data_IF_844963295284
#
_entry.id   IF_844963295284
#
_cell.length_a   1.000
_cell.length_b   1.000
_cell.length_c   1.000
_cell.angle_alpha   90.00
_cell.angle_beta   90.00
_cell.angle_gamma   90.00
#
_symmetry.space_group_name_H-M   'P 1'
#
loop_
_entity.id
_entity.type
_entity.pdbx_description
1 polymer ?
#
# COMPACT_ATOMS: atom_id res chain seq x y z
N UNK A 1 2.72 16.98 -48.03
CA UNK A 1 2.43 15.59 -47.70
C UNK A 1 3.28 15.18 -46.86
N UNK A 2 4.62 15.78 -46.64
CA UNK A 2 5.28 15.03 -45.61
C UNK A 2 4.76 16.03 -44.54
N UNK A 3 4.60 16.71 -43.74
CA UNK A 3 3.96 17.38 -42.57
C UNK A 3 2.71 16.55 -42.02
N UNK A 4 1.81 16.17 -42.86
CA UNK A 4 0.46 15.01 -42.40
C UNK A 4 1.56 13.72 -41.60
N UNK A 5 2.82 12.99 -43.01
CA UNK A 5 3.23 11.93 -42.63
C UNK A 5 3.98 11.81 -40.78
N UNK A 6 4.51 13.16 -41.00
CA UNK A 6 5.25 13.48 -39.85
C UNK A 6 4.12 13.38 -38.57
N UNK A 7 3.34 14.24 -38.27
CA UNK A 7 1.78 13.88 -37.74
C UNK A 7 1.49 12.79 -36.97
N UNK A 8 1.65 12.01 -38.30
CA UNK A 8 0.68 10.58 -37.71
C UNK A 8 2.09 10.01 -36.86
N UNK A 9 3.36 10.00 -37.27
CA UNK A 9 4.44 9.18 -36.83
C UNK A 9 4.66 9.59 -35.35
N UNK A 10 4.36 10.74 -35.09
CA UNK A 10 4.49 11.24 -33.70
C UNK A 10 3.25 10.91 -32.58
N UNK A 11 2.08 10.96 -33.41
CA UNK A 11 0.75 10.50 -33.03
C UNK A 11 0.79 9.16 -32.64
N UNK A 12 1.42 8.10 -33.67
CA UNK A 12 1.25 6.81 -33.20
C UNK A 12 2.52 6.78 -31.53
N UNK A 13 3.72 7.56 -31.71
CA UNK A 13 4.82 7.03 -31.24
C UNK A 13 4.54 7.07 -29.34
N UNK A 14 3.34 8.19 -29.44
CA UNK A 14 3.18 9.12 -28.46
C UNK A 14 1.49 8.12 -27.71
N UNK A 15 1.35 7.14 -28.91
CA UNK A 15 -0.15 6.37 -28.22
C UNK A 15 0.49 4.74 -27.68
N UNK A 16 1.56 4.32 -28.61
CA UNK A 16 2.11 3.50 -28.17
C UNK A 16 3.01 3.37 -26.82
N UNK A 17 3.80 4.46 -26.90
CA UNK A 17 4.70 5.15 -25.11
C UNK A 17 3.18 4.84 -23.99
N UNK A 18 2.31 5.71 -24.31
CA UNK A 18 1.15 5.85 -23.26
C UNK A 18 0.51 3.84 -23.16
N UNK A 19 0.23 3.59 -24.00
CA UNK A 19 0.25 1.81 -23.62
C UNK A 19 0.94 1.02 -23.44
N UNK A 20 2.53 0.99 -23.51
CA UNK A 20 3.69 0.77 -22.54
C UNK A 20 3.40 0.96 -21.01
N UNK A 21 3.22 2.42 -20.74
CA UNK A 21 2.92 3.48 -19.34
C UNK A 21 2.48 2.50 -18.36
N UNK A 22 0.62 2.45 -19.07
CA UNK A 22 -0.29 2.04 -18.43
C UNK A 22 -0.18 0.36 -18.27
N UNK A 23 0.45 -0.43 -19.08
CA UNK A 23 1.00 -2.08 -19.14
C UNK A 23 2.00 -1.93 -17.81
N UNK A 24 2.60 -1.23 -17.52
CA UNK A 24 3.74 -1.27 -16.78
C UNK A 24 3.40 -0.72 -15.33
N UNK A 25 2.66 0.14 -15.42
CA UNK A 25 1.67 0.51 -13.83
C UNK A 25 1.02 -0.48 -13.17
N UNK A 26 0.23 -1.02 -14.18
CA UNK A 26 -0.57 -2.83 -14.46
C UNK A 26 0.19 -3.92 -13.60
N UNK A 27 1.22 -3.87 -14.43
CA UNK A 27 2.20 -5.14 -13.29
C UNK A 27 2.47 -4.56 -12.05
N UNK A 28 2.91 -3.71 -12.02
CA UNK A 28 3.47 -3.01 -10.59
C UNK A 28 2.54 -3.02 -9.59
N UNK A 29 1.41 -2.73 -10.06
CA UNK A 29 -0.24 -2.66 -9.01
C UNK A 29 0.10 -4.41 -8.38
N UNK A 30 0.37 -5.14 -9.22
CA UNK A 30 -0.60 -6.55 -9.31
C UNK A 30 1.11 -6.95 -8.45
N UNK A 31 2.25 -7.30 -8.89
CA UNK A 31 3.31 -7.09 -8.43
C UNK A 31 2.96 -6.67 -6.88
N UNK A 32 2.76 -5.50 -5.98
CA UNK A 32 2.55 -5.21 -5.08
C UNK A 32 1.69 -5.57 -4.60
N UNK A 33 0.11 -5.58 -5.44
CA UNK A 33 -0.77 -6.63 -4.51
C UNK A 33 -0.41 -8.19 -3.83
N UNK A 34 0.23 -8.45 -4.63
CA UNK A 34 0.79 -10.49 -4.34
C UNK A 34 1.63 -10.01 -3.25
N UNK A 35 2.86 -9.00 -3.84
CA UNK A 35 3.65 -9.09 -2.51
C UNK A 35 3.05 -8.52 -0.88
N UNK A 36 2.21 -8.22 -0.88
CA UNK A 36 1.16 -7.21 -0.20
C UNK A 36 0.44 -8.72 0.49
N UNK A 37 -0.51 -9.15 0.07
CA UNK A 37 -0.82 -10.96 0.21
C UNK A 37 -0.22 -11.53 1.23
N UNK A 38 1.11 -11.73 0.56
CA UNK A 38 2.42 -12.46 0.97
C UNK A 38 2.36 -11.85 3.12
N UNK A 39 2.35 -10.56 2.66
CA UNK A 39 3.19 -10.10 3.61
C UNK A 39 2.00 -10.16 5.27
N UNK A 40 0.50 -9.93 4.61
CA UNK A 40 -0.74 -9.72 5.37
C UNK A 40 -0.96 -11.11 5.74
N UNK A 41 -0.78 -12.38 4.87
CA UNK A 41 -0.86 -13.66 5.42
C UNK A 41 -0.16 -14.04 6.59
N UNK A 42 1.12 -13.35 6.37
CA UNK A 42 2.17 -13.85 7.39
C UNK A 42 1.93 -12.86 8.62
N UNK A 43 1.41 -12.10 8.71
CA UNK A 43 0.99 -10.98 9.90
C UNK A 43 -0.08 -12.28 10.66
N UNK A 44 -0.69 -12.93 9.85
CA UNK A 44 -2.20 -13.51 10.36
C UNK A 44 -1.95 -14.65 10.92
N UNK A 45 -0.87 -15.43 10.91
CA UNK A 45 0.28 -16.44 11.09
C UNK A 45 1.35 -16.18 12.39
N UNK A 46 1.24 -15.00 12.19
CA UNK A 46 1.98 -14.61 13.79
C UNK A 46 1.42 -14.88 15.05
N UNK A 47 2.43 -15.13 15.90
CA UNK A 47 1.79 -14.72 17.10
C UNK A 47 1.82 -13.02 17.48
N UNK A 48 0.38 -13.25 19.03
CA UNK A 48 0.94 -11.80 19.39
C UNK A 48 1.68 -11.09 19.73
N UNK A 49 2.68 -12.14 20.21
CA UNK A 49 4.40 -11.50 20.76
C UNK A 49 5.04 -10.69 19.50
N UNK A 50 5.20 -11.45 19.11
CA UNK A 50 5.72 -10.94 17.28
C UNK A 50 5.10 -9.73 16.86
N UNK A 51 4.15 -10.11 16.71
CA UNK A 51 3.19 -8.38 16.25
C UNK A 51 2.85 -7.50 17.31
N UNK A 52 3.43 -7.52 18.37
CA UNK A 52 3.56 -6.49 19.72
C UNK A 52 5.11 -6.15 19.39
N UNK A 53 5.79 -6.76 18.57
CA UNK A 53 7.52 -6.50 18.77
C UNK A 53 7.69 -5.31 17.35
N UNK A 54 8.25 -3.79 17.63
CA UNK A 54 8.53 -2.95 16.89
C UNK A 54 9.34 -3.35 15.59
N UNK A 55 10.54 -3.80 15.72
CA UNK A 55 11.40 -4.42 14.67
C UNK A 55 10.60 -5.50 13.64
N UNK A 56 9.75 -6.36 14.17
CA UNK A 56 9.38 -6.96 13.12
C UNK A 56 8.06 -6.43 12.53
N UNK A 57 6.80 -5.73 13.53
CA UNK A 57 6.25 -4.94 12.33
C UNK A 57 6.92 -3.57 11.22
N UNK A 58 8.06 -3.15 11.43
CA UNK A 58 8.59 -2.89 10.86
C UNK A 58 9.18 -3.31 9.45
N UNK A 59 10.01 -4.55 9.77
CA UNK A 59 10.07 -5.85 8.72
C UNK A 59 9.02 -5.94 8.12
N UNK A 60 7.55 -6.15 8.66
CA UNK A 60 6.49 -6.05 7.75
C UNK A 60 5.78 -5.36 6.87
N UNK A 61 6.45 -3.93 7.39
CA UNK A 61 5.94 -2.70 6.94
C UNK A 61 7.13 -2.48 5.94
N UNK A 62 8.13 -3.17 5.84
CA UNK A 62 9.28 -3.40 4.73
C UNK A 62 8.66 -3.42 3.36
N UNK A 63 8.21 -5.36 3.87
CA UNK A 63 8.48 -6.22 2.75
C UNK A 63 6.61 -5.89 2.19
N UNK A 64 5.86 -5.79 3.08
CA UNK A 64 4.38 -5.01 2.24
C UNK A 64 4.54 -3.71 1.55
N UNK A 65 5.68 -2.74 1.86
CA UNK A 65 5.55 -1.40 1.30
C UNK A 65 4.74 -0.39 1.31
N UNK A 66 5.32 0.69 1.58
CA UNK A 66 4.39 2.02 1.57
C UNK A 66 4.25 2.54 -0.13
N UNK A 67 2.65 3.11 -0.63
CA UNK A 67 3.11 3.42 -1.74
C UNK A 67 3.74 4.53 -2.18
N UNK A 68 4.46 4.45 -3.35
CA UNK A 68 4.94 5.20 -4.08
C UNK A 68 4.70 6.50 -4.01
N UNK A 69 5.86 7.41 -3.66
CA UNK A 69 5.83 8.83 -3.99
C UNK A 69 7.15 9.40 -4.08
N UNK A 70 7.14 10.74 -4.89
CA UNK A 70 8.41 11.04 -5.41
C UNK A 70 8.96 12.73 -4.19
N UNK A 71 8.37 12.67 -2.64
CA UNK A 71 8.61 13.27 -2.20
C UNK A 71 10.18 13.31 -1.50
N UNK A 72 10.55 14.25 -1.46
CA UNK A 72 11.97 14.32 -0.56
C UNK A 72 12.21 14.19 0.87
N UNK A 73 10.88 14.10 1.46
CA UNK A 73 10.67 13.74 3.46
C UNK A 73 11.35 11.86 3.21
N UNK A 74 10.50 11.08 2.02
CA UNK A 74 10.50 10.12 2.04
C UNK A 74 11.99 9.39 1.75
N UNK A 75 13.01 10.43 1.44
CA UNK A 75 14.29 10.11 1.04
C UNK A 75 14.78 8.98 1.64
N UNK A 76 14.69 9.14 2.94
CA UNK A 76 15.38 7.84 4.25
C UNK A 76 14.72 6.52 4.05
N UNK A 77 13.22 6.61 3.63
CA UNK A 77 12.46 5.39 3.14
C UNK A 77 12.31 4.86 2.05
N UNK A 78 13.73 4.66 1.07
CA UNK A 78 13.45 4.55 0.10
C UNK A 78 13.13 2.78 -0.02
N UNK A 79 14.17 2.09 0.75
CA UNK A 79 13.70 0.43 1.03
C UNK A 79 12.01 -0.12 1.53
N UNK A 80 11.54 1.23 1.87
CA UNK A 80 9.89 0.70 1.96
C UNK A 80 8.92 1.04 1.14
N UNK A 81 9.21 1.83 -0.08
CA UNK A 81 8.66 1.81 -1.13
C UNK A 81 8.34 0.80 -2.45
N UNK A 82 6.94 0.58 -2.56
CA UNK A 82 6.35 0.17 -3.76
C UNK A 82 6.66 0.63 -5.23
N UNK A 83 6.74 0.07 -6.25
CA UNK A 83 6.87 0.37 -7.40
C UNK A 83 5.36 1.12 -7.95
N UNK A 84 4.09 1.06 -7.13
CA UNK A 84 3.02 1.46 -7.59
C UNK A 84 2.44 2.35 -6.23
N UNK A 85 1.47 2.73 -6.39
CA UNK A 85 0.33 3.52 -5.50
C UNK A 85 -0.20 2.62 -4.49
N UNK A 86 0.53 1.52 -4.54
CA UNK A 86 -0.06 0.51 -3.37
C UNK A 86 0.38 0.58 -2.03
N UNK A 87 0.11 0.77 -1.06
CA UNK A 87 0.32 0.60 0.67
C UNK A 87 -0.02 1.68 1.37
N UNK A 88 0.31 1.98 2.49
CA UNK A 88 0.26 3.09 3.02
C UNK A 88 1.11 4.12 2.92
N UNK A 89 0.22 5.65 2.90
CA UNK A 89 1.14 6.72 3.07
C UNK A 89 1.70 7.09 3.98
N UNK A 90 1.72 6.48 5.29
CA UNK A 90 1.94 6.54 6.23
C UNK A 90 3.88 6.56 6.54
N UNK A 91 4.63 7.43 6.95
CA UNK A 91 5.80 7.10 7.62
C UNK A 91 5.83 6.03 8.35
N UNK A 92 6.83 5.03 7.60
CA UNK A 92 6.93 3.52 8.13
C UNK A 92 6.98 3.43 10.03
N UNK A 93 7.72 4.17 10.23
CA UNK A 93 8.29 3.64 11.84
C UNK A 93 7.03 4.68 12.42
N UNK A 94 6.19 6.18 12.26
CA UNK A 94 5.01 6.39 12.83
C UNK A 94 3.71 5.32 12.89
N UNK A 95 3.93 4.62 11.73
CA UNK A 95 3.19 3.76 11.35
C UNK A 95 3.49 2.24 12.30
N UNK A 96 4.27 1.85 12.35
CA UNK A 96 4.44 0.90 13.59
C UNK A 96 4.37 1.13 14.88
N UNK A 97 4.46 2.24 14.99
CA UNK A 97 4.25 3.10 16.56
C UNK A 97 2.98 2.92 17.03
N UNK A 98 2.22 3.61 15.60
CA UNK A 98 1.05 3.86 16.13
C UNK A 98 0.09 2.89 15.93
N UNK A 99 0.58 1.25 15.35
CA UNK A 99 0.29 0.27 15.28
C UNK A 99 0.30 -0.54 16.80
N UNK A 100 1.16 -0.14 17.69
CA UNK A 100 1.82 -1.11 18.86
C UNK A 100 0.66 -0.03 20.16
N UNK A 101 1.01 1.18 19.50
CA UNK A 101 -0.53 2.28 20.51
C UNK A 101 -2.12 1.54 20.46
N UNK A 102 -1.86 1.47 18.87
CA UNK A 102 -3.43 1.18 18.87
C UNK A 102 -3.61 -0.24 19.47
N UNK A 103 -2.96 -1.30 19.51
CA UNK A 103 -3.13 -2.65 20.00
C UNK A 103 -3.18 -2.44 21.62
N UNK A 104 -2.16 -1.32 22.47
CA UNK A 104 -2.39 -1.37 23.56
C UNK A 104 -3.22 -1.09 23.97
N UNK A 105 -4.44 -0.39 23.01
CA UNK A 105 -6.27 0.55 22.88
C UNK A 105 -7.11 -0.86 23.06
N UNK A 106 -6.68 -1.92 22.33
CA UNK A 106 -7.79 -3.26 22.10
C UNK A 106 -8.73 -2.28 21.38
N UNK A 107 -9.46 -1.90 20.60
CA UNK A 107 -10.29 -1.08 19.66
C UNK A 107 -11.12 -2.63 19.46
N UNK A 108 -12.55 -1.68 19.45
CA UNK A 108 -13.74 -2.80 18.62
C UNK A 108 -13.93 -2.60 17.20
N UNK A 109 -13.45 -1.22 16.72
CA UNK A 109 -13.29 -0.86 15.32
C UNK A 109 -12.57 0.29 15.41
N UNK A 110 -12.06 0.21 13.63
CA UNK A 110 -11.50 1.29 13.07
C UNK A 110 -12.08 2.14 12.12
N UNK A 111 -12.28 3.19 11.73
CA UNK A 111 -13.18 4.10 10.89
C UNK A 111 -11.65 4.55 10.24
N UNK A 112 -11.57 4.28 8.85
CA UNK A 112 -10.67 5.39 7.87
C UNK A 112 -11.54 6.07 6.88
N UNK A 113 -11.02 7.24 6.72
CA UNK A 113 -12.02 8.03 5.69
C UNK A 113 -10.62 8.66 4.59
N UNK A 114 -10.58 8.06 2.90
CA UNK A 114 -10.06 7.89 1.94
C UNK A 114 -8.83 7.35 2.13
N UNK A 115 -9.72 5.82 1.62
CA UNK A 115 -8.41 4.24 1.68
C UNK A 115 -7.35 4.27 0.26
N UNK A 116 -7.97 4.65 -0.43
CA UNK A 116 -7.71 4.74 -1.86
C UNK A 116 -7.84 3.40 -2.06
N UNK A 117 -6.24 2.70 -2.28
CA UNK A 117 -6.36 0.95 -2.89
C UNK A 117 -6.42 0.11 -1.78
N UNK A 118 -6.95 0.55 -0.22
CA UNK A 118 -7.20 0.36 0.40
C UNK A 118 -5.71 -0.43 1.25
N UNK A 119 -4.51 0.10 0.91
CA UNK A 119 -3.32 -0.66 1.32
C UNK A 119 -3.00 -0.47 2.89
N UNK A 120 -3.67 0.83 3.72
CA UNK A 120 -3.40 1.00 4.80
C UNK A 120 -4.27 0.16 5.68
N UNK A 121 -5.16 -0.10 5.10
CA UNK A 121 -6.72 -0.20 5.91
C UNK A 121 -6.41 -2.15 6.29
N UNK A 122 -5.97 -2.96 4.60
CA UNK A 122 -5.79 -3.81 5.21
C UNK A 122 -4.84 -4.67 6.08
N UNK A 123 -3.86 -3.95 6.45
CA UNK A 123 -2.51 -3.70 6.89
C UNK A 123 -2.89 -3.69 8.27
N UNK A 124 -3.34 -2.39 8.70
CA UNK A 124 -3.85 -2.27 10.36
C UNK A 124 -5.05 -2.64 10.66
N UNK A 125 -6.00 -3.82 9.35
CA UNK A 125 -6.84 -4.36 9.99
C UNK A 125 -6.08 -6.19 9.93
N UNK A 126 -4.89 -6.42 9.58
CA UNK A 126 -5.00 -7.52 9.73
C UNK A 126 -3.94 -7.53 11.30
N UNK A 127 -3.47 -6.42 11.21
CA UNK A 127 -2.84 -6.53 12.62
C UNK A 127 -3.77 -6.34 14.18
N UNK A 128 -4.84 -5.55 14.23
CA UNK A 128 -5.48 -4.99 15.11
C UNK A 128 -6.64 -6.27 15.09
N UNK A 129 -7.07 -7.28 14.23
CA UNK A 129 -8.10 -8.37 14.25
C UNK A 129 -7.64 -9.62 14.97
N UNK A 130 -6.25 -9.65 15.07
CA UNK A 130 -5.57 -10.17 15.80
C UNK A 130 -5.49 -10.27 17.63
N UNK A 131 -6.13 -9.07 17.91
CA UNK A 131 -6.14 -8.56 19.02
C UNK A 131 -7.59 -8.81 19.80
N UNK A 132 -8.44 -8.47 18.79
CA UNK A 132 -9.83 -8.49 19.04
C UNK A 132 -10.54 -9.01 17.76
N UNK A 133 -10.72 -10.74 18.08
CA UNK A 133 -12.01 -11.33 17.17
C UNK A 133 -13.31 -11.12 16.57
N UNK A 134 -13.76 -9.95 16.84
CA UNK A 134 -14.68 -9.01 16.96
C UNK A 134 -14.55 -7.79 16.81
N UNK A 135 -13.31 -7.30 16.05
CA UNK A 135 -13.14 -6.42 15.69
C UNK A 135 -13.88 -5.56 13.93
N UNK A 136 -13.60 -4.74 13.85
CA UNK A 136 -14.31 -4.37 12.36
C UNK A 136 -13.89 -2.99 12.31
N UNK A 137 -13.16 -3.40 10.49
CA UNK A 137 -12.58 -2.55 10.09
C UNK A 137 -13.63 -1.34 9.24
N UNK A 138 -13.85 -0.20 8.67
CA UNK A 138 -15.05 0.78 8.41
C UNK A 138 -13.83 1.13 7.45
N UNK A 139 -13.99 1.02 6.04
CA UNK A 139 -13.43 1.92 4.83
C UNK A 139 -14.77 2.90 4.43
N UNK A 140 -14.29 4.12 4.38
CA UNK A 140 -15.08 5.09 3.61
C UNK A 140 -14.37 6.33 2.79
N UNK A 141 -14.28 5.72 1.46
CA UNK A 141 -13.82 6.70 0.26
C UNK A 141 -15.28 7.35 -0.44
N UNK A 142 -14.70 8.18 -1.31
CA UNK A 142 -15.59 9.07 -2.22
C UNK A 142 -15.79 8.25 -4.07
N UNK A 143 -14.30 6.96 -3.59
CA UNK A 143 -14.45 5.95 -4.79
C UNK A 143 -14.41 4.70 -4.12
N UNK A 144 -14.95 4.00 -5.70
CA UNK A 144 -14.33 2.48 -5.19
C UNK A 144 -13.04 2.00 -5.49
N UNK A 145 -12.26 2.22 -5.30
CA UNK A 145 -10.69 1.24 -5.76
C UNK A 145 -10.21 0.84 -4.65
N UNK A 146 -10.86 0.01 -3.42
CA UNK A 146 -10.34 -1.01 -2.96
C UNK A 146 -10.33 -2.23 -3.85
N UNK A 147 -8.88 -3.09 -3.62
CA UNK A 147 -8.85 -4.26 -4.20
C UNK A 147 -8.10 -5.10 -3.69
#
# INVERSE_FOLDING_TARGET
>A
METRINAQIQSQNLWDGATLIDIMRKQAIEYDFNKGRMVINSILLADKTEINNRSFLLDKIRDYGCAYQGWNLYAPYQQYLNASDYGPLQIPTELADFLIFSIQKQPQSFLEVGVMYGGFSVLCCAVLSKFNKDFHYICVDIEDNFR
#
